data_IF_411019961937
#
_entry.id   IF_411019961937
#
_cell.length_a   1.000
_cell.length_b   1.000
_cell.length_c   1.000
_cell.angle_alpha   90.00
_cell.angle_beta   90.00
_cell.angle_gamma   90.00
#
_symmetry.space_group_name_H-M   'P 1'
#
loop_
_entity.id
_entity.type
_entity.pdbx_description
1 polymer ?
#
# COMPACT_ATOMS: atom_id res chain seq x y z
N UNK A 1 -21.41 -108.94 38.03
CA UNK A 1 -21.44 -108.31 36.66
C UNK A 1 -22.34 -106.88 37.24
N UNK A 2 -21.50 -105.62 37.66
CA UNK A 2 -21.92 -104.56 37.78
C UNK A 2 -20.90 -103.42 37.02
N UNK A 3 -21.18 -103.03 36.03
CA UNK A 3 -20.18 -101.70 35.10
C UNK A 3 -20.03 -100.42 35.93
N UNK A 4 -18.95 -99.99 36.52
CA UNK A 4 -19.18 -98.39 36.51
C UNK A 4 -18.43 -97.72 35.35
N UNK A 5 -19.08 -96.05 35.57
CA UNK A 5 -19.17 -95.59 34.07
C UNK A 5 -17.71 -94.75 34.23
N UNK A 6 -16.88 -94.25 33.26
CA UNK A 6 -15.77 -93.39 33.12
C UNK A 6 -16.10 -91.70 33.50
N UNK A 7 -14.90 -91.27 34.20
CA UNK A 7 -14.83 -89.99 34.56
C UNK A 7 -14.85 -89.07 33.64
N UNK A 8 -15.09 -88.06 33.13
CA UNK A 8 -15.04 -87.45 31.95
C UNK A 8 -13.70 -86.36 32.45
N UNK A 9 -12.94 -86.38 31.33
CA UNK A 9 -11.68 -85.97 31.36
C UNK A 9 -12.08 -84.12 31.03
N UNK A 10 -12.20 -83.34 31.68
CA UNK A 10 -11.73 -82.01 32.56
C UNK A 10 -10.56 -81.87 32.02
N UNK A 11 -9.41 -82.37 32.09
CA UNK A 11 -8.56 -81.61 31.81
C UNK A 11 -8.29 -81.64 30.17
N UNK A 12 -9.01 -82.35 29.33
CA UNK A 12 -8.88 -82.34 27.89
C UNK A 12 -9.71 -80.94 27.04
N UNK A 13 -10.27 -80.47 28.22
CA UNK A 13 -11.30 -79.45 27.93
C UNK A 13 -10.80 -77.98 28.12
N UNK A 14 -9.77 -78.37 29.17
CA UNK A 14 -9.05 -76.91 29.21
C UNK A 14 -7.74 -76.57 28.42
N UNK A 15 -7.47 -77.76 27.97
CA UNK A 15 -6.80 -78.04 27.10
C UNK A 15 -6.95 -77.29 25.50
N UNK A 16 -8.11 -77.46 25.24
CA UNK A 16 -8.59 -77.35 23.77
C UNK A 16 -9.39 -75.63 23.62
N UNK A 17 -8.92 -74.94 25.11
CA UNK A 17 -9.70 -73.85 25.26
C UNK A 17 -9.41 -72.41 24.36
N UNK A 18 -9.62 -72.13 23.29
CA UNK A 18 -8.93 -71.11 22.15
C UNK A 18 -9.36 -69.70 22.68
N UNK A 19 -9.95 -69.40 23.58
CA UNK A 19 -10.86 -68.36 24.09
C UNK A 19 -9.69 -67.52 24.70
N UNK A 20 -8.15 -68.01 25.48
CA UNK A 20 -6.71 -67.49 25.61
C UNK A 20 -6.53 -66.98 24.29
N UNK A 21 -6.11 -67.42 23.03
CA UNK A 21 -5.45 -66.57 22.08
C UNK A 21 -5.96 -65.44 21.60
N UNK A 22 -7.63 -65.21 21.53
CA UNK A 22 -8.05 -64.08 21.40
C UNK A 22 -7.57 -62.51 22.17
N UNK A 23 -7.51 -63.06 23.63
CA UNK A 23 -7.09 -62.28 24.73
C UNK A 23 -5.74 -61.90 24.54
N UNK A 24 -4.83 -62.63 23.80
CA UNK A 24 -3.52 -61.63 23.76
C UNK A 24 -3.50 -61.18 22.59
N UNK A 25 -3.86 -61.94 21.08
CA UNK A 25 -4.03 -60.69 20.16
C UNK A 25 -4.59 -59.30 20.46
N UNK A 26 -6.01 -59.81 21.12
CA UNK A 26 -6.55 -58.11 21.67
C UNK A 26 -5.56 -57.27 22.47
N UNK A 27 -4.81 -57.70 23.49
CA UNK A 27 -3.99 -57.39 24.36
C UNK A 27 -2.78 -56.39 23.49
N UNK A 28 -2.47 -57.24 22.52
CA UNK A 28 -1.38 -56.51 21.14
C UNK A 28 -1.62 -55.48 20.69
N UNK A 29 -3.13 -55.81 20.40
CA UNK A 29 -3.59 -54.59 19.22
C UNK A 29 -4.20 -53.07 20.24
N UNK A 30 -4.52 -53.19 20.99
CA UNK A 30 -5.26 -52.79 22.33
C UNK A 30 -3.59 -51.84 22.24
N UNK A 31 -2.91 -52.29 22.78
CA UNK A 31 -1.53 -51.72 23.06
C UNK A 31 -1.08 -50.55 21.47
N UNK A 32 -1.17 -51.49 20.65
CA UNK A 32 -0.80 -50.57 19.53
C UNK A 32 -1.72 -49.54 18.91
N UNK A 33 -3.32 -49.82 19.10
CA UNK A 33 -4.04 -48.31 18.73
C UNK A 33 -3.87 -47.17 19.98
N UNK A 34 -3.09 -47.63 21.58
CA UNK A 34 -3.34 -46.81 22.39
C UNK A 34 -1.90 -45.99 21.97
N UNK A 35 -0.85 -46.25 21.11
CA UNK A 35 0.38 -46.28 21.18
C UNK A 35 0.08 -45.04 19.56
N UNK A 36 -0.74 -45.52 18.84
CA UNK A 36 -1.09 -44.69 17.33
C UNK A 36 -1.73 -43.24 17.81
N UNK A 37 -2.74 -43.42 18.53
CA UNK A 37 -3.65 -42.55 19.54
C UNK A 37 -2.76 -41.61 20.32
N UNK A 38 -1.94 -41.94 20.98
CA UNK A 38 -1.04 -41.51 21.80
C UNK A 38 0.15 -40.25 20.71
N UNK A 39 0.33 -40.70 19.96
CA UNK A 39 1.30 -40.31 18.81
C UNK A 39 0.45 -38.97 18.43
N UNK A 40 -0.86 -39.26 17.96
CA UNK A 40 -1.87 -38.33 17.37
C UNK A 40 -1.89 -37.13 18.27
N UNK A 41 -2.14 -37.65 19.58
CA UNK A 41 -2.54 -36.63 20.42
C UNK A 41 -1.43 -35.62 20.56
N UNK A 42 -0.08 -36.58 21.12
CA UNK A 42 1.36 -35.42 21.08
C UNK A 42 1.67 -34.61 19.69
N UNK A 43 1.62 -35.18 18.72
CA UNK A 43 1.65 -35.08 17.08
C UNK A 43 0.52 -33.02 17.09
N UNK A 44 -0.61 -33.42 17.74
CA UNK A 44 -1.58 -32.74 17.14
C UNK A 44 -1.45 -31.56 18.52
N UNK A 45 -0.85 -31.76 19.32
CA UNK A 45 -0.46 -30.88 20.42
C UNK A 45 0.88 -29.96 20.15
N UNK A 46 1.66 -30.51 19.46
CA UNK A 46 2.92 -30.06 19.20
C UNK A 46 2.50 -28.75 17.74
N UNK A 47 1.89 -29.67 16.58
CA UNK A 47 1.06 -28.60 15.57
C UNK A 47 0.55 -27.67 16.72
N UNK A 48 -0.48 -27.52 17.61
CA UNK A 48 -1.11 -26.77 17.94
C UNK A 48 0.05 -25.37 18.08
N UNK A 49 0.90 -25.81 19.41
CA UNK A 49 1.98 -25.08 19.85
C UNK A 49 2.82 -24.41 18.37
N UNK A 50 3.32 -25.21 17.68
CA UNK A 50 4.20 -24.55 16.87
C UNK A 50 3.27 -23.69 16.00
N UNK A 51 1.98 -23.35 15.91
CA UNK A 51 0.95 -22.60 15.11
C UNK A 51 0.80 -21.37 16.21
N UNK A 52 0.53 -21.23 17.50
CA UNK A 52 0.85 -20.16 18.17
C UNK A 52 1.91 -19.89 18.74
N UNK A 53 3.06 -20.19 18.43
CA UNK A 53 4.80 -19.98 18.27
C UNK A 53 4.60 -18.97 17.08
N UNK A 54 4.35 -19.86 16.24
CA UNK A 54 4.65 -18.47 14.56
C UNK A 54 3.46 -17.33 15.04
N UNK A 55 2.12 -17.83 15.22
CA UNK A 55 1.41 -15.90 15.60
C UNK A 55 1.95 -15.57 16.67
N UNK A 56 2.74 -15.52 17.37
CA UNK A 56 3.01 -15.02 18.70
C UNK A 56 4.25 -14.45 17.92
N UNK A 57 5.14 -15.28 17.34
CA UNK A 57 6.54 -14.35 16.60
C UNK A 57 6.04 -13.63 15.69
N UNK A 58 5.08 -13.55 14.75
CA UNK A 58 4.77 -12.91 13.25
C UNK A 58 4.43 -11.36 14.76
N UNK A 59 3.38 -11.65 15.82
CA UNK A 59 3.04 -10.39 16.24
C UNK A 59 3.88 -9.59 16.64
N UNK A 60 4.76 -10.36 17.75
CA UNK A 60 6.33 -9.78 17.96
C UNK A 60 6.95 -8.87 17.34
N UNK A 61 6.89 -9.42 15.55
CA UNK A 61 8.21 -9.13 15.01
C UNK A 61 7.27 -7.99 14.22
N UNK A 62 6.09 -7.96 14.12
CA UNK A 62 5.51 -6.41 13.17
C UNK A 62 5.44 -5.26 14.06
N UNK A 63 4.87 -6.12 15.57
CA UNK A 63 5.05 -4.59 16.85
C UNK A 63 6.28 -4.08 16.83
N UNK A 64 7.47 -4.46 16.88
CA UNK A 64 8.53 -4.43 16.91
C UNK A 64 9.04 -3.29 16.23
N UNK A 65 9.04 -4.19 14.79
CA UNK A 65 9.25 -3.38 13.62
C UNK A 65 8.83 -2.01 13.33
N UNK A 66 7.35 -1.70 13.99
CA UNK A 66 6.56 0.00 13.14
C UNK A 66 7.07 0.65 14.17
N UNK A 67 8.04 -0.07 15.75
CA UNK A 67 8.74 0.87 16.46
C UNK A 67 10.09 1.09 15.75
N UNK A 68 10.30 0.53 15.07
CA UNK A 68 11.91 0.27 14.89
C UNK A 68 12.72 1.96 14.98
N UNK A 69 11.82 2.70 14.25
CA UNK A 69 12.14 3.93 14.11
C UNK A 69 13.03 4.75 14.84
N UNK A 70 14.17 5.23 14.65
CA UNK A 70 15.18 5.89 15.77
C UNK A 70 15.93 5.41 16.96
N UNK A 71 15.34 3.63 17.14
CA UNK A 71 15.80 2.70 18.30
C UNK A 71 17.25 2.42 17.61
N UNK A 72 18.41 1.91 18.55
CA UNK A 72 18.98 0.79 18.26
C UNK A 72 18.70 -0.35 18.29
N UNK A 73 19.57 -1.27 17.62
CA UNK A 73 19.26 -2.86 17.40
C UNK A 73 18.50 -2.94 18.69
N UNK A 74 19.51 -2.79 19.81
CA UNK A 74 19.28 -3.84 20.90
C UNK A 74 17.86 -3.21 21.80
N UNK A 75 17.90 -2.09 21.21
CA UNK A 75 16.24 -1.66 21.88
C UNK A 75 15.47 -2.25 20.93
N UNK A 76 15.12 -2.52 19.81
CA UNK A 76 14.63 -3.59 18.68
C UNK A 76 14.09 -4.72 19.33
N UNK A 77 15.46 -5.49 19.39
CA UNK A 77 15.32 -6.39 19.75
C UNK A 77 14.50 -6.93 21.52
N UNK A 78 14.69 -5.94 22.54
CA UNK A 78 14.08 -5.47 23.67
C UNK A 78 12.68 -5.43 23.59
N UNK A 79 11.96 -4.50 22.76
CA UNK A 79 10.98 -4.46 22.31
C UNK A 79 9.96 -5.84 22.22
N UNK A 80 10.73 -6.30 21.06
CA UNK A 80 10.36 -7.83 20.10
C UNK A 80 10.22 -8.54 21.45
N UNK A 81 11.28 -8.96 22.47
CA UNK A 81 11.00 -9.82 23.71
C UNK A 81 9.74 -9.76 24.66
N UNK A 82 9.46 -8.56 24.51
CA UNK A 82 8.50 -7.78 25.86
C UNK A 82 7.55 -7.94 24.58
N UNK A 83 7.15 -7.64 23.46
CA UNK A 83 5.58 -8.25 22.79
C UNK A 83 5.49 -9.53 22.53
N UNK A 84 6.48 -10.53 22.73
CA UNK A 84 6.39 -11.93 22.74
C UNK A 84 6.13 -12.57 23.82
N UNK A 85 6.63 -11.91 24.90
CA UNK A 85 6.22 -12.19 26.24
C UNK A 85 4.29 -11.63 27.04
N UNK A 86 3.93 -10.48 26.23
CA UNK A 86 2.66 -10.34 26.12
C UNK A 86 2.12 -10.91 25.42
N UNK A 87 2.44 -11.72 24.68
CA UNK A 87 1.78 -12.68 23.53
C UNK A 87 1.69 -14.15 23.67
N UNK A 88 2.42 -14.60 23.97
CA UNK A 88 2.77 -15.95 24.32
C UNK A 88 2.25 -16.19 25.53
N UNK A 89 1.33 -16.66 25.95
CA UNK A 89 1.09 -17.40 27.24
C UNK A 89 0.17 -18.80 26.98
N UNK A 90 0.79 -19.81 26.93
CA UNK A 90 -0.07 -20.92 27.39
C UNK A 90 0.60 -22.02 28.41
N UNK A 91 -0.50 -22.23 29.16
CA UNK A 91 -0.81 -23.33 29.83
C UNK A 91 0.29 -24.44 30.22
N UNK A 92 0.83 -24.77 30.75
CA UNK A 92 1.53 -26.36 30.36
C UNK A 92 2.20 -26.48 29.07
N UNK A 93 2.98 -25.26 29.24
CA UNK A 93 3.58 -25.25 27.82
C UNK A 93 5.31 -24.45 28.58
N UNK A 94 6.25 -25.10 28.54
CA UNK A 94 7.83 -24.43 28.70
C UNK A 94 7.68 -23.16 28.08
N UNK A 95 8.38 -22.06 29.10
CA UNK A 95 9.15 -20.74 28.19
C UNK A 95 9.88 -21.26 27.07
N UNK A 96 9.67 -20.63 25.94
CA UNK A 96 10.71 -21.13 24.44
C UNK A 96 11.92 -19.90 24.72
N UNK A 97 12.97 -21.06 24.20
CA UNK A 97 14.13 -19.41 24.40
C UNK A 97 14.24 -18.88 22.74
N UNK A 98 13.96 -17.40 22.93
CA UNK A 98 13.99 -16.84 22.21
C UNK A 98 15.16 -16.23 21.62
N UNK A 99 15.65 -15.99 20.34
CA UNK A 99 16.69 -14.88 19.50
C UNK A 99 16.34 -14.18 18.62
N UNK A 100 16.72 -12.78 18.70
CA UNK A 100 16.61 -11.76 18.49
C UNK A 100 17.75 -11.15 17.61
N UNK A 101 17.62 -11.39 16.33
CA UNK A 101 18.70 -10.73 15.29
C UNK A 101 18.40 -9.93 14.50
N UNK A 102 19.40 -8.60 14.81
CA UNK A 102 19.19 -7.83 14.14
C UNK A 102 20.14 -7.14 12.82
N UNK A 103 19.88 -7.14 11.86
CA UNK A 103 20.58 -6.81 10.31
C UNK A 103 20.34 -5.98 9.64
N UNK A 104 21.00 -4.51 9.76
CA UNK A 104 20.61 -3.51 8.90
C UNK A 104 19.15 -3.17 9.32
N UNK A 105 18.24 -3.22 8.43
CA UNK A 105 16.82 -2.79 8.73
C UNK A 105 16.02 -4.04 8.80
N UNK A 106 16.63 -5.43 9.18
CA UNK A 106 15.85 -6.24 9.52
C UNK A 106 15.71 -7.23 10.65
N UNK A 107 14.67 -7.54 10.84
CA UNK A 107 14.41 -8.18 11.98
C UNK A 107 14.35 -9.59 12.24
N UNK A 108 14.65 -10.81 12.61
CA UNK A 108 14.50 -12.20 12.64
C UNK A 108 14.47 -12.61 14.15
N UNK A 109 13.24 -13.30 14.02
CA UNK A 109 13.07 -13.64 15.79
C UNK A 109 12.87 -15.69 15.36
N UNK A 110 13.59 -15.91 16.07
CA UNK A 110 13.28 -17.85 16.40
C UNK A 110 13.13 -18.30 17.52
N UNK A 111 12.01 -18.94 18.13
CA UNK A 111 11.90 -19.39 18.93
C UNK A 111 11.54 -20.68 19.21
N UNK A 112 11.87 -21.61 20.05
CA UNK A 112 12.56 -23.06 20.15
C UNK A 112 12.18 -23.68 21.47
N UNK A 113 11.93 -24.48 21.49
CA UNK A 113 10.76 -24.75 22.65
C UNK A 113 10.80 -26.40 22.98
N UNK A 114 11.10 -27.09 24.03
CA UNK A 114 11.30 -28.67 24.05
C UNK A 114 9.91 -29.03 24.69
N UNK A 115 9.02 -29.44 23.92
CA UNK A 115 7.64 -29.70 24.62
C UNK A 115 7.52 -30.91 25.43
N UNK A 116 7.47 -31.03 26.19
CA UNK A 116 6.64 -32.38 27.26
C UNK A 116 6.08 -33.06 26.65
N UNK A 117 6.40 -34.44 26.18
CA UNK A 117 5.06 -35.48 25.53
C UNK A 117 4.86 -36.31 26.57
N UNK A 118 3.09 -36.55 26.50
CA UNK A 118 2.37 -37.21 27.30
C UNK A 118 2.51 -39.07 27.33
N UNK A 119 2.33 -39.27 25.80
CA UNK A 119 2.13 -40.54 25.50
C UNK A 119 3.38 -40.99 25.01
N UNK A 120 4.32 -40.10 23.85
CA UNK A 120 5.64 -40.79 23.63
C UNK A 120 6.46 -41.26 24.48
N UNK A 121 6.19 -40.84 25.83
CA UNK A 121 7.58 -41.45 26.58
C UNK A 121 7.40 -43.00 26.87
N UNK A 122 6.30 -43.67 26.23
CA UNK A 122 6.03 -45.20 26.67
C UNK A 122 6.79 -45.92 25.18
N UNK A 123 7.64 -44.45 24.26
CA UNK A 123 8.64 -45.54 23.48
C UNK A 123 9.52 -44.77 23.37
N UNK A 124 10.19 -44.37 24.58
CA UNK A 124 11.38 -43.31 24.87
C UNK A 124 11.34 -41.84 24.26
N UNK A 125 10.50 -41.08 23.54
CA UNK A 125 10.64 -39.85 23.75
C UNK A 125 9.97 -38.86 24.34
N UNK A 126 10.60 -38.31 25.45
CA UNK A 126 10.26 -37.38 26.71
C UNK A 126 9.33 -36.33 26.21
N UNK A 127 10.27 -35.53 25.14
CA UNK A 127 9.65 -34.43 24.40
C UNK A 127 9.80 -33.85 22.93
N UNK A 128 8.98 -33.04 22.28
CA UNK A 128 8.82 -32.97 20.87
C UNK A 128 9.48 -31.39 21.16
N UNK A 129 10.28 -31.45 19.63
CA UNK A 129 10.88 -30.12 19.42
C UNK A 129 10.20 -29.14 18.86
N UNK A 130 9.35 -28.18 19.57
CA UNK A 130 8.75 -27.08 18.09
C UNK A 130 9.53 -25.95 18.24
N UNK A 131 9.94 -25.30 16.95
CA UNK A 131 10.48 -24.05 16.95
C UNK A 131 9.72 -23.28 15.66
N UNK A 132 9.64 -22.17 15.09
CA UNK A 132 8.86 -21.05 14.75
C UNK A 132 9.99 -19.98 14.35
N UNK A 133 9.91 -19.03 13.14
CA UNK A 133 10.87 -18.60 12.89
C UNK A 133 9.87 -17.26 12.43
N UNK A 134 9.97 -15.94 12.55
CA UNK A 134 9.29 -14.47 11.88
C UNK A 134 10.88 -13.83 11.64
N UNK A 135 10.67 -13.17 10.40
CA UNK A 135 11.29 -12.27 10.07
C UNK A 135 10.56 -10.92 9.33
N UNK A 136 10.65 -10.13 9.57
CA UNK A 136 10.48 -8.55 9.37
C UNK A 136 11.67 -7.61 8.72
N UNK A 137 11.03 -6.93 7.90
CA UNK A 137 11.94 -5.77 8.11
C UNK A 137 11.45 -3.86 7.89
N UNK A 138 11.66 -3.16 8.15
CA UNK A 138 11.80 -1.23 8.45
C UNK A 138 11.82 -1.10 7.41
N UNK A 139 11.73 0.48 7.31
CA UNK A 139 12.40 1.32 6.71
C UNK A 139 13.04 1.42 4.97
N UNK A 140 12.70 -0.28 4.49
CA UNK A 140 13.12 -0.57 2.98
C UNK A 140 11.88 -0.12 2.01
N UNK A 141 10.57 0.67 2.54
CA UNK A 141 9.78 0.92 1.90
C UNK A 141 9.77 2.27 1.69
N UNK A 142 9.83 3.01 0.78
CA UNK A 142 9.74 4.42 0.09
C UNK A 142 8.28 4.72 -0.65
N UNK A 143 8.24 5.98 -0.59
CA UNK A 143 6.90 6.19 -0.64
C UNK A 143 7.12 7.63 -1.54
N UNK A 144 5.78 7.25 -2.42
CA UNK A 144 6.34 8.42 -3.90
C UNK A 144 4.81 8.92 -4.21
N UNK A 145 4.51 10.38 -3.94
CA UNK A 145 3.08 10.66 -3.41
C UNK A 145 2.93 11.95 -4.89
N UNK A 146 2.09 11.77 -5.46
CA UNK A 146 1.64 13.09 -6.24
C UNK A 146 0.08 13.56 -6.01
N UNK A 147 0.13 14.91 -6.03
CA UNK A 147 -1.13 15.59 -5.40
C UNK A 147 -1.54 16.15 -6.84
N UNK A 148 -2.35 15.95 -7.61
CA UNK A 148 -3.23 16.18 -8.44
C UNK A 148 -4.03 17.17 -8.02
N UNK A 149 -4.00 18.99 -7.66
CA UNK A 149 -4.61 19.60 -7.18
C UNK A 149 -5.54 21.02 -7.48
N UNK A 150 -6.44 20.48 -7.41
CA UNK A 150 -7.44 21.40 -8.55
C UNK A 150 -7.28 22.66 -8.21
N UNK A 151 -7.28 23.54 -9.07
CA UNK A 151 -7.08 24.86 -9.83
C UNK A 151 -7.35 25.71 -10.40
N UNK A 152 -8.83 25.45 -10.18
CA UNK A 152 -9.69 25.76 -11.66
C UNK A 152 -10.49 27.08 -10.85
N UNK A 153 -11.06 27.66 -11.66
CA UNK A 153 -12.13 28.81 -11.13
C UNK A 153 -12.94 28.86 -10.13
N UNK A 154 -13.73 28.00 -10.09
CA UNK A 154 -14.81 26.99 -9.29
C UNK A 154 -14.09 26.98 -7.42
N UNK A 155 -13.04 27.06 -7.71
CA UNK A 155 -11.96 26.60 -6.12
C UNK A 155 -11.74 27.94 -5.28
N UNK A 156 -12.28 29.24 -6.45
CA UNK A 156 -12.08 30.66 -5.73
C UNK A 156 -13.19 31.15 -4.78
N UNK A 157 -14.88 29.84 -4.69
CA UNK A 157 -15.47 29.76 -4.14
C UNK A 157 -15.26 29.57 -2.70
N UNK A 158 -16.29 29.77 -1.56
CA UNK A 158 -16.67 29.15 -0.51
C UNK A 158 -15.51 28.75 0.30
N UNK A 159 -14.04 29.56 0.29
CA UNK A 159 -13.07 29.12 1.02
C UNK A 159 -12.16 27.91 0.61
N UNK A 160 -12.65 27.21 -0.85
CA UNK A 160 -11.98 25.75 -1.03
C UNK A 160 -10.63 25.42 -1.26
N UNK A 161 -10.08 26.83 -2.07
CA UNK A 161 -8.60 27.03 -1.99
C UNK A 161 -8.18 27.65 -1.11
N UNK A 162 -8.62 28.18 0.16
CA UNK A 162 -7.75 27.99 1.13
C UNK A 162 -7.61 26.93 2.10
N UNK A 163 -8.74 26.25 2.20
CA UNK A 163 -8.89 25.19 2.55
C UNK A 163 -7.89 23.82 2.01
N UNK A 164 -7.98 23.68 1.04
CA UNK A 164 -7.41 22.99 0.16
C UNK A 164 -5.78 23.73 0.50
N UNK A 165 -4.99 24.41 0.27
CA UNK A 165 -4.05 25.17 0.64
C UNK A 165 -3.53 24.26 2.21
N UNK A 166 -4.40 25.04 2.77
CA UNK A 166 -4.05 24.38 4.35
C UNK A 166 -3.75 22.83 4.66
N UNK A 167 -4.58 22.10 3.91
CA UNK A 167 -4.91 20.72 4.27
C UNK A 167 -3.91 20.24 3.74
N UNK A 168 -3.50 20.70 2.47
CA UNK A 168 -2.12 20.37 1.53
C UNK A 168 -0.87 20.53 2.61
N UNK A 169 -0.95 21.28 3.21
CA UNK A 169 0.63 21.61 3.71
C UNK A 169 0.59 21.31 5.16
N UNK A 170 -0.90 20.84 5.79
CA UNK A 170 -0.57 19.85 6.67
C UNK A 170 -0.31 18.79 7.25
N UNK A 171 -0.25 17.88 5.31
CA UNK A 171 -0.09 16.69 4.78
C UNK A 171 1.17 16.46 4.41
N UNK A 172 1.63 17.94 4.06
CA UNK A 172 3.36 17.75 4.00
C UNK A 172 4.23 17.95 5.02
N UNK A 173 3.59 18.55 6.05
CA UNK A 173 4.39 18.47 7.21
C UNK A 173 4.27 16.76 7.74
N UNK A 174 3.10 16.72 7.98
CA UNK A 174 3.32 15.14 8.26
C UNK A 174 3.81 13.79 7.47
N UNK A 175 3.58 14.10 6.25
CA UNK A 175 4.73 13.30 5.37
C UNK A 175 6.53 13.55 5.49
N UNK A 176 6.43 14.81 5.47
CA UNK A 176 7.70 15.31 6.35
C UNK A 176 8.59 14.80 7.45
N UNK A 177 7.44 14.80 8.43
CA UNK A 177 8.02 14.13 9.92
C UNK A 177 8.23 12.64 9.82
N UNK A 178 7.94 11.80 8.58
CA UNK A 178 7.96 10.62 8.58
C UNK A 178 9.00 10.59 7.45
N UNK A 179 9.44 11.21 6.80
CA UNK A 179 11.06 11.30 5.88
C UNK A 179 11.88 11.29 6.90
N UNK A 180 12.38 10.32 7.52
CA UNK A 180 13.91 10.03 8.11
C UNK A 180 14.76 10.86 7.57
N UNK A 181 15.18 10.01 6.42
CA UNK A 181 16.28 9.95 5.55
C UNK A 181 15.57 10.55 4.16
N UNK A 182 16.56 10.78 3.29
CA UNK A 182 16.66 11.41 1.97
C UNK A 182 15.74 10.48 1.00
N UNK A 183 14.68 10.78 0.31
CA UNK A 183 14.27 9.53 -0.54
C UNK A 183 13.54 8.48 -0.02
N UNK A 184 13.30 8.88 1.48
CA UNK A 184 11.97 8.33 2.26
C UNK A 184 10.49 8.28 1.53
N UNK A 185 10.35 9.54 1.51
CA UNK A 185 8.87 10.14 0.96
C UNK A 185 9.78 11.45 0.16
N UNK A 186 9.37 11.17 -1.36
CA UNK A 186 8.56 12.54 -2.02
C UNK A 186 7.57 12.62 -2.51
N UNK A 187 7.13 13.59 -2.54
CA UNK A 187 6.01 14.67 -3.26
C UNK A 187 6.41 15.65 -4.44
N UNK A 188 5.33 15.39 -5.28
CA UNK A 188 5.07 15.81 -6.20
C UNK A 188 4.40 16.72 -6.36
N UNK A 189 3.84 17.93 -6.40
CA UNK A 189 2.70 19.01 -7.09
C UNK A 189 2.17 19.17 -8.58
N UNK A 190 1.44 18.90 -8.51
CA UNK A 190 0.45 19.08 -10.11
C UNK A 190 -0.77 20.16 -9.96
N UNK A 191 -0.85 21.14 -9.64
CA UNK A 191 -1.75 22.46 -10.07
C UNK A 191 -2.13 21.92 -11.26
N UNK A 192 -3.23 22.13 -11.45
CA UNK A 192 -4.33 22.26 -13.07
C UNK A 192 -5.60 23.16 -12.62
N UNK A 193 -5.64 23.24 -14.31
CA UNK A 193 -6.65 23.97 -14.76
C UNK A 193 -7.60 22.82 -16.07
N UNK A 194 -7.58 23.62 -16.84
CA UNK A 194 -7.90 23.36 -18.13
C UNK A 194 -6.58 22.82 -19.25
N UNK A 195 -5.50 23.59 -18.06
CA UNK A 195 -3.75 23.23 -18.84
C UNK A 195 -3.42 22.90 -17.22
N UNK A 196 -2.23 22.17 -17.66
CA UNK A 196 -1.00 22.56 -16.12
C UNK A 196 0.20 23.50 -16.99
N UNK A 197 0.81 23.64 -15.90
CA UNK A 197 2.10 24.45 -16.08
C UNK A 197 2.87 23.55 -15.87
N UNK A 198 4.50 23.43 -17.19
CA UNK A 198 5.81 22.83 -16.42
C UNK A 198 6.74 23.87 -16.46
N UNK A 199 6.30 24.85 -16.24
CA UNK A 199 7.53 25.82 -16.19
C UNK A 199 8.24 26.29 -17.91
N UNK A 200 8.69 28.06 -17.75
CA UNK A 200 9.61 28.04 -18.76
C UNK A 200 10.45 27.87 -19.46
N UNK A 201 11.20 26.96 -18.00
CA UNK A 201 12.49 26.33 -18.42
C UNK A 201 12.30 25.00 -19.43
N UNK A 202 11.31 24.77 -19.69
CA UNK A 202 11.22 23.46 -20.65
C UNK A 202 10.95 23.50 -21.72
N UNK A 203 10.78 25.29 -22.14
CA UNK A 203 10.36 25.93 -23.56
C UNK A 203 10.82 25.22 -24.93
N UNK A 204 12.36 24.63 -24.83
CA UNK A 204 13.15 23.61 -25.75
C UNK A 204 12.95 22.30 -25.48
N UNK A 205 12.53 21.99 -24.71
CA UNK A 205 12.33 20.37 -24.43
C UNK A 205 11.45 19.60 -25.56
N UNK A 206 12.38 18.88 -26.27
CA UNK A 206 11.81 17.82 -27.24
C UNK A 206 10.46 16.77 -27.38
N UNK A 207 10.22 17.15 -25.76
CA UNK A 207 8.56 16.45 -25.67
C UNK A 207 7.81 17.59 -25.70
N UNK A 208 7.93 18.74 -25.78
CA UNK A 208 6.79 19.90 -26.01
C UNK A 208 6.38 20.36 -27.41
N UNK A 209 5.48 20.34 -28.04
CA UNK A 209 5.24 20.59 -29.22
C UNK A 209 4.41 22.05 -29.50
N UNK A 210 5.57 22.73 -30.00
CA UNK A 210 4.94 24.43 -29.65
C UNK A 210 4.76 24.79 -31.21
N UNK A 211 4.48 23.84 -31.91
CA UNK A 211 3.89 23.70 -33.67
C UNK A 211 2.39 23.77 -33.57
N UNK A 212 1.36 23.88 -32.75
CA UNK A 212 -0.22 23.07 -33.00
C UNK A 212 -0.79 24.50 -33.37
N UNK A 213 -1.33 24.50 -34.94
CA UNK A 213 -1.75 25.38 -35.89
C UNK A 213 -3.09 26.07 -35.23
N UNK A 214 -3.56 25.66 -34.16
CA UNK A 214 -5.09 26.47 -33.73
C UNK A 214 -4.79 27.09 -32.77
N UNK A 215 -3.80 27.02 -31.55
CA UNK A 215 -3.62 27.47 -30.35
C UNK A 215 -2.07 28.07 -30.03
N UNK A 216 -1.45 27.69 -30.62
CA UNK A 216 0.15 27.46 -30.57
C UNK A 216 1.07 27.57 -31.58
N UNK A 217 1.25 28.65 -32.13
CA UNK A 217 2.53 28.59 -33.40
C UNK A 217 3.90 28.76 -32.93
N UNK A 218 4.98 29.04 -33.47
CA UNK A 218 6.23 29.52 -33.33
C UNK A 218 6.23 31.29 -33.32
N UNK A 219 4.87 31.71 -34.29
CA UNK A 219 4.76 33.19 -34.31
C UNK A 219 4.19 33.20 -32.64
N UNK A 220 3.07 32.46 -32.36
CA UNK A 220 2.05 33.09 -31.28
C UNK A 220 2.22 32.28 -30.32
N UNK A 221 3.30 31.64 -30.13
CA UNK A 221 4.05 30.87 -28.52
C UNK A 221 5.16 31.67 -28.52
N UNK A 222 6.23 32.26 -29.01
CA UNK A 222 7.40 32.14 -28.89
C UNK A 222 7.61 33.45 -28.00
N UNK A 223 6.68 34.29 -27.90
CA UNK A 223 7.28 35.19 -26.14
C UNK A 223 6.28 35.02 -25.15
N UNK A 224 4.85 34.65 -25.42
CA UNK A 224 3.79 34.42 -24.90
C UNK A 224 3.66 33.17 -23.83
N UNK A 225 4.40 32.45 -24.07
CA UNK A 225 4.07 30.82 -23.16
C UNK A 225 5.06 30.75 -22.06
N UNK A 226 3.65 30.93 -20.83
CA UNK A 226 4.06 31.06 -19.54
C UNK A 226 4.30 29.43 -18.51
N UNK A 227 4.67 28.24 -19.92
CA UNK A 227 4.72 27.19 -19.45
C UNK A 227 3.36 26.05 -19.63
N UNK A 228 2.55 26.98 -19.99
CA UNK A 228 0.68 26.02 -20.43
C UNK A 228 0.89 24.81 -21.21
N UNK A 229 0.47 23.64 -20.51
CA UNK A 229 0.33 22.20 -21.42
C UNK A 229 -1.16 21.85 -21.53
N UNK A 230 -1.52 21.53 -22.49
CA UNK A 230 -2.55 20.92 -22.95
C UNK A 230 -2.56 19.33 -23.26
N UNK A 231 -3.50 18.85 -23.26
CA UNK A 231 -3.66 17.25 -23.06
C UNK A 231 -3.01 16.96 -24.79
N UNK A 232 -2.41 15.44 -24.61
CA UNK A 232 -1.53 15.10 -26.01
C UNK A 232 -2.76 14.51 -26.96
N UNK A 233 -2.10 14.17 -28.20
CA UNK A 233 -3.12 13.42 -29.04
C UNK A 233 -4.24 11.92 -28.73
N UNK A 234 -5.39 12.07 -28.98
CA UNK A 234 -5.91 10.31 -28.94
C UNK A 234 -5.52 9.42 -29.20
N UNK A 235 -5.07 8.65 -28.86
CA UNK A 235 -5.11 7.96 -27.35
C UNK A 235 -4.25 8.29 -26.64
N UNK A 236 -2.87 9.34 -26.96
CA UNK A 236 -1.53 9.68 -25.49
C UNK A 236 -2.44 10.35 -24.43
N UNK A 237 -3.44 11.48 -24.57
CA UNK A 237 -3.84 11.70 -23.42
C UNK A 237 -4.00 10.67 -21.81
N UNK A 238 -4.47 8.94 -22.22
CA UNK A 238 -4.19 8.21 -21.46
C UNK A 238 -3.55 7.36 -21.24
N UNK A 239 -2.28 7.91 -21.68
CA UNK A 239 -0.97 7.02 -21.41
C UNK A 239 0.32 7.42 -20.62
N UNK A 240 0.83 6.58 -20.19
CA UNK A 240 2.29 7.23 -19.79
C UNK A 240 3.63 6.65 -20.87
N UNK A 241 3.47 6.55 -21.98
CA UNK A 241 4.61 6.35 -22.89
C UNK A 241 5.22 7.64 -22.74
N UNK A 242 6.71 7.36 -23.04
CA UNK A 242 7.90 8.34 -23.28
C UNK A 242 7.07 9.19 -24.94
N UNK A 243 7.50 10.39 -24.54
CA UNK A 243 7.16 10.91 -25.80
C UNK A 243 8.29 10.44 -26.84
N UNK A 244 7.95 10.38 -28.05
CA UNK A 244 8.99 9.63 -29.13
C UNK A 244 8.47 10.25 -30.39
N UNK A 245 7.35 10.80 -30.51
CA UNK A 245 7.06 11.52 -31.89
C UNK A 245 5.54 12.12 -31.85
N UNK A 246 5.21 13.74 -33.05
CA UNK A 246 4.29 14.69 -32.74
C UNK A 246 3.38 14.25 -32.04
N UNK A 247 2.10 13.31 -32.07
CA UNK A 247 1.12 12.57 -31.44
C UNK A 247 1.40 12.26 -29.95
N UNK A 248 2.64 12.06 -29.94
CA UNK A 248 2.55 11.47 -28.26
C UNK A 248 3.35 13.00 -27.22
N UNK A 249 3.78 13.79 -27.91
CA UNK A 249 4.30 15.20 -27.39
C UNK A 249 3.16 15.69 -27.26
N UNK A 250 3.81 16.89 -26.01
CA UNK A 250 2.81 17.77 -25.00
C UNK A 250 2.44 19.15 -25.82
N UNK A 251 1.12 19.28 -26.35
CA UNK A 251 1.39 20.73 -27.08
C UNK A 251 1.35 21.87 -25.86
N UNK A 252 2.16 23.12 -26.14
CA UNK A 252 1.99 23.96 -25.70
C UNK A 252 1.00 25.05 -25.86
N UNK A 253 0.21 25.75 -24.80
CA UNK A 253 -0.76 26.47 -25.04
C UNK A 253 -0.33 27.90 -24.62
N UNK A 254 -1.00 28.54 -25.54
CA UNK A 254 -0.24 30.07 -25.40
C UNK A 254 -1.95 30.77 -24.11
N UNK A 255 -0.81 31.81 -23.19
CA UNK A 255 -1.77 31.90 -21.92
C UNK A 255 -3.01 32.64 -22.02
N UNK A 256 -3.03 33.53 -23.60
CA UNK A 256 -4.20 33.94 -23.73
C UNK A 256 -5.50 33.13 -23.72
N UNK A 257 -5.31 31.84 -23.68
CA UNK A 257 -6.42 31.00 -24.35
C UNK A 257 -6.53 29.80 -22.97
N UNK A 258 -5.79 29.84 -22.18
CA UNK A 258 -5.72 28.85 -20.98
C UNK A 258 -6.66 29.17 -19.90
N UNK A 259 -7.29 30.78 -20.06
CA UNK A 259 -8.52 31.01 -19.19
C UNK A 259 -8.23 31.36 -17.39
N UNK A 260 -6.48 31.40 -17.65
CA UNK A 260 -5.64 31.06 -16.38
C UNK A 260 -4.76 29.89 -16.55
N UNK A 261 -3.44 30.17 -16.11
CA UNK A 261 -2.04 29.13 -15.94
C UNK A 261 -1.85 28.92 -14.52
N UNK A 262 -2.00 27.61 -14.05
CA UNK A 262 -1.84 27.44 -12.58
C UNK A 262 -0.81 27.79 -12.29
N UNK A 263 -0.24 27.72 -11.01
CA UNK A 263 1.15 27.32 -10.32
C UNK A 263 1.76 26.12 -11.05
N UNK A 264 3.01 25.79 -11.50
CA UNK A 264 4.06 25.04 -12.21
C UNK A 264 3.96 24.01 -11.01
N UNK A 265 4.06 22.71 -11.74
CA UNK A 265 4.30 21.68 -11.33
C UNK A 265 5.95 21.62 -10.75
N UNK A 266 5.79 21.17 -9.29
CA UNK A 266 6.83 20.56 -8.59
C UNK A 266 6.88 19.28 -8.49
N UNK A 267 8.14 18.84 -9.93
CA UNK A 267 8.29 17.52 -9.75
C UNK A 267 9.02 16.65 -8.39
N UNK A 268 8.73 15.42 -8.57
CA UNK A 268 9.31 14.55 -7.19
C UNK A 268 10.54 15.00 -6.77
N UNK A 269 10.39 15.19 -5.11
CA UNK A 269 10.80 16.47 -4.84
C UNK A 269 11.20 15.69 -3.30
N UNK A 270 12.09 16.03 -2.48
CA UNK A 270 12.20 16.19 -1.35
C UNK A 270 12.42 17.56 -0.35
N UNK A 271 12.19 18.28 -1.31
CA UNK A 271 12.47 19.48 -1.13
C UNK A 271 11.02 20.66 -0.37
N UNK A 272 10.91 20.06 0.60
CA UNK A 272 9.63 20.78 1.47
C UNK A 272 9.28 22.21 1.68
N UNK A 273 10.49 22.93 1.62
CA UNK A 273 10.12 24.38 1.28
C UNK A 273 9.92 24.62 -0.34
N UNK A 274 10.31 24.20 -1.33
CA UNK A 274 9.67 24.14 -2.86
C UNK A 274 8.41 24.31 -2.41
N UNK A 275 7.83 22.44 -1.71
CA UNK A 275 6.54 22.25 -2.17
C UNK A 275 5.63 23.45 -1.48
N UNK A 276 5.92 23.48 -0.08
CA UNK A 276 4.94 24.85 0.52
C UNK A 276 4.99 26.15 -0.28
N UNK A 277 5.99 26.20 -0.61
CA UNK A 277 6.29 28.00 -1.32
C UNK A 277 5.22 27.32 -2.65
N UNK A 278 5.30 26.43 -3.64
CA UNK A 278 4.40 26.21 -4.82
C UNK A 278 3.07 26.12 -4.22
N UNK A 279 2.78 25.21 -2.48
CA UNK A 279 1.42 25.65 -2.36
C UNK A 279 0.69 26.91 -2.13
N UNK A 280 1.29 27.66 -1.58
CA UNK A 280 0.87 28.89 -1.19
C UNK A 280 1.15 29.95 -2.26
N UNK A 281 1.40 29.80 -3.65
CA UNK A 281 1.41 30.41 -4.68
C UNK A 281 -0.08 30.02 -5.60
N UNK A 282 -0.62 29.13 -5.51
CA UNK A 282 -1.84 28.31 -5.73
C UNK A 282 -2.89 29.60 -5.86
N UNK A 283 -3.52 29.81 -7.55
CA UNK A 283 -4.09 30.72 -7.99
C UNK A 283 -5.31 30.23 -8.51
N UNK A 284 -6.86 30.38 -7.76
CA UNK A 284 -7.88 29.72 -8.98
C UNK A 284 -7.92 30.40 -10.51
N UNK A 285 -7.72 29.64 -11.20
CA UNK A 285 -8.03 30.01 -12.87
C UNK A 285 -8.54 28.72 -13.89
N UNK A 286 -9.37 29.34 -14.69
CA UNK A 286 -9.47 28.79 -16.12
C UNK A 286 -10.84 27.44 -15.89
N UNK A 287 -10.90 27.16 -16.88
CA UNK A 287 -11.69 25.74 -16.56
C UNK A 287 -11.31 24.15 -16.47
N UNK A 288 -12.17 23.31 -15.87
CA UNK A 288 -11.60 22.15 -15.17
C UNK A 288 -11.12 20.81 -16.12
N UNK A 289 -10.22 20.17 -16.18
CA UNK A 289 -9.95 19.41 -16.79
C UNK A 289 -9.25 18.41 -15.82
N UNK A 290 -9.78 17.29 -15.24
CA UNK A 290 -9.01 16.33 -14.27
C UNK A 290 -8.25 15.28 -15.10
N UNK A 291 -8.24 14.64 -16.66
CA UNK A 291 -7.16 14.43 -16.90
C UNK A 291 -6.07 14.61 -17.27
N UNK A 292 -6.11 15.81 -17.68
CA UNK A 292 -4.70 16.13 -17.90
C UNK A 292 -3.49 16.09 -16.47
N UNK A 293 -4.63 16.73 -15.18
CA UNK A 293 -3.84 16.31 -13.81
C UNK A 293 -3.42 15.54 -13.44
N UNK A 294 -4.04 14.40 -13.69
CA UNK A 294 -4.04 13.14 -13.32
C UNK A 294 -2.96 12.30 -13.71
N UNK A 295 -2.91 12.98 -15.62
CA UNK A 295 -1.51 12.58 -16.32
C UNK A 295 -0.40 12.89 -15.83
N UNK A 296 -0.52 14.27 -15.41
CA UNK A 296 0.91 14.79 -14.92
C UNK A 296 0.97 14.36 -13.43
N UNK A 297 0.04 14.18 -13.02
CA UNK A 297 0.19 13.14 -11.28
C UNK A 297 1.10 11.94 -11.81
N UNK A 298 0.97 10.91 -12.86
CA UNK A 298 0.95 9.94 -13.18
C UNK A 298 2.52 10.14 -13.96
N UNK A 299 2.81 11.05 -14.83
CA UNK A 299 4.07 11.71 -15.72
C UNK A 299 5.44 12.16 -14.23
N UNK A 300 4.84 12.39 -13.10
CA UNK A 300 5.56 13.12 -11.99
C UNK A 300 6.43 11.79 -11.17
N UNK A 301 5.55 10.72 -11.48
CA UNK A 301 6.25 9.53 -10.71
C UNK A 301 6.73 8.22 -11.70
N UNK A 302 7.56 8.88 -12.75
CA UNK A 302 7.85 7.86 -14.27
C UNK A 302 8.87 8.18 -14.29
N UNK A 303 10.01 7.52 -14.77
CA UNK A 303 11.26 7.59 -14.81
C UNK A 303 11.84 7.89 -16.56
N UNK A 304 11.84 8.91 -16.57
CA UNK A 304 12.51 9.06 -18.23
C UNK A 304 11.44 10.74 -18.00
N UNK A 305 11.31 10.64 -19.85
CA UNK A 305 11.23 12.30 -20.11
C UNK A 305 9.24 12.00 -19.79
N UNK A 306 8.65 13.39 -19.21
CA UNK A 306 9.43 14.95 -19.61
C UNK A 306 9.79 15.23 -17.79
N UNK A 307 9.44 15.08 -17.05
CA UNK A 307 10.14 15.07 -15.69
C UNK A 307 11.13 14.56 -14.90
N UNK A 308 11.72 13.26 -15.59
CA UNK A 308 12.61 12.07 -15.28
C UNK A 308 12.43 11.44 -13.47
N UNK A 309 11.30 11.44 -12.90
CA UNK A 309 11.65 10.59 -11.52
C UNK A 309 12.86 10.39 -10.96
N UNK A 310 13.09 10.43 -10.31
CA UNK A 310 14.45 9.65 -9.19
C UNK A 310 14.22 8.24 -9.62
N UNK A 311 15.74 7.70 -9.64
CA UNK A 311 15.53 6.11 -10.24
C UNK A 311 15.32 5.53 -8.40
N UNK A 312 14.40 4.29 -8.87
CA UNK A 312 14.40 3.79 -7.66
C UNK A 312 15.84 2.52 -7.70
N UNK A 313 16.03 2.26 -6.57
CA UNK A 313 17.20 1.74 -5.53
C UNK A 313 16.27 0.19 -5.79
N UNK A 314 16.62 -0.83 -6.40
CA UNK A 314 16.60 -1.99 -6.33
C UNK A 314 16.49 -2.52 -4.28
N UNK A 315 17.15 -2.33 -3.70
CA UNK A 315 17.16 -2.36 -2.57
C UNK A 315 15.97 -2.02 -1.36
N UNK A 316 14.85 -1.22 -2.09
CA UNK A 316 13.81 -0.69 -1.81
C UNK A 316 12.57 -1.16 -2.51
N UNK A 317 11.45 -1.28 -2.07
CA UNK A 317 10.30 -1.85 -1.87
C UNK A 317 9.57 -0.05 -2.59
N UNK A 318 9.25 0.16 -3.37
CA UNK A 318 8.56 1.61 -3.62
C UNK A 318 7.02 1.73 -3.92
N UNK A 319 6.21 2.38 -3.10
CA UNK A 319 4.65 2.86 -2.93
C UNK A 319 4.47 4.17 -3.48
N UNK A 320 3.66 3.90 -4.62
CA UNK A 320 3.38 5.31 -5.71
C UNK A 320 1.77 5.45 -5.13
N UNK A 321 1.54 6.62 -5.19
CA UNK A 321 0.56 6.78 -4.72
C UNK A 321 -0.01 8.33 -5.68
N UNK A 322 -1.07 8.65 -6.29
CA UNK A 322 -2.07 9.72 -6.31
C UNK A 322 -2.82 10.13 -6.00
N UNK A 323 -2.80 11.08 -5.53
CA UNK A 323 -4.46 12.20 -4.34
C UNK A 323 -4.78 13.29 -5.77
N UNK A 324 -5.92 12.94 -5.95
CA UNK A 324 -6.67 13.86 -7.06
C UNK A 324 -7.62 14.80 -6.16
N UNK A 325 -7.57 16.05 -5.82
CA UNK A 325 -8.35 16.95 -5.00
C UNK A 325 -9.18 17.67 -6.17
N UNK A 326 -10.35 17.68 -6.06
CA UNK A 326 -11.09 18.51 -7.03
C UNK A 326 -12.32 18.72 -6.84
N UNK A 327 -12.90 20.13 -6.95
CA UNK A 327 -14.27 20.62 -6.10
C UNK A 327 -15.60 20.71 -7.22
N UNK A 328 -15.43 19.78 -8.07
CA UNK A 328 -16.14 19.65 -8.90
C UNK A 328 -16.37 18.87 -10.54
N UNK A 329 -16.83 19.26 -11.94
CA UNK A 329 -17.34 18.14 -12.56
C UNK A 329 -15.99 18.63 -13.49
N UNK A 330 -15.70 18.06 -14.81
CA UNK A 330 -15.16 17.92 -15.84
C UNK A 330 -15.25 18.98 -16.76
N UNK A 331 -15.48 20.39 -16.91
CA UNK A 331 -15.94 21.24 -18.08
C UNK A 331 -15.44 21.38 -19.12
N UNK A 332 -13.95 21.45 -19.37
CA UNK A 332 -12.89 21.22 -20.72
C UNK A 332 -11.84 20.88 -20.83
N UNK A 333 -11.70 20.09 -21.86
CA UNK A 333 -10.26 19.85 -22.32
C UNK A 333 -10.04 20.27 -23.76
N UNK A 334 -8.52 19.74 -24.04
CA UNK A 334 -8.17 20.04 -25.45
C UNK A 334 -9.25 19.41 -26.70
N UNK A 335 -9.63 17.73 -26.06
CA UNK A 335 -10.72 17.11 -27.19
C UNK A 335 -11.93 17.61 -26.78
N UNK A 336 -12.55 17.95 -26.10
CA UNK A 336 -14.09 18.19 -25.66
C UNK A 336 -14.41 19.43 -24.31
N UNK A 337 -15.45 19.95 -25.10
CA UNK A 337 -16.11 20.58 -23.79
C UNK A 337 -17.20 19.93 -23.55
N UNK A 338 -17.74 18.44 -23.29
CA UNK A 338 -19.02 18.08 -23.06
C UNK A 338 -18.47 17.03 -21.50
N UNK A 339 -18.72 17.37 -20.11
CA UNK A 339 -18.42 16.48 -19.16
C UNK A 339 -18.36 14.97 -19.35
N UNK A 340 -19.34 14.32 -20.21
CA UNK A 340 -19.24 13.10 -20.16
C UNK A 340 -18.73 12.26 -20.95
N UNK A 341 -17.94 13.47 -22.48
CA UNK A 341 -16.63 12.94 -22.68
C UNK A 341 -15.42 12.90 -22.21
N UNK A 342 -15.33 13.74 -21.58
CA UNK A 342 -13.98 13.72 -20.75
C UNK A 342 -13.99 12.83 -19.65
N UNK A 343 -15.41 12.73 -18.66
CA UNK A 343 -15.12 11.54 -17.81
C UNK A 343 -15.11 10.12 -18.57
N UNK A 344 -15.05 9.80 -19.57
CA UNK A 344 -14.88 8.89 -20.56
C UNK A 344 -13.45 8.71 -20.49
N UNK A 345 -12.62 9.47 -21.02
CA UNK A 345 -11.23 9.68 -21.33
C UNK A 345 -10.82 9.58 -19.56
N UNK A 346 -11.35 10.36 -18.73
CA UNK A 346 -10.79 10.16 -16.99
C UNK A 346 -11.39 8.89 -16.61
N UNK A 347 -11.63 8.00 -17.31
CA UNK A 347 -12.30 6.51 -16.52
C UNK A 347 -11.28 5.81 -17.76
N UNK A 348 -10.62 5.61 -18.67
CA UNK A 348 -9.01 4.87 -19.06
C UNK A 348 -8.20 5.38 -18.60
N UNK A 349 -7.92 7.00 -18.35
CA UNK A 349 -6.71 6.91 -17.50
C UNK A 349 -6.19 6.48 -15.93
N UNK A 350 -7.68 6.59 -15.62
CA UNK A 350 -7.50 6.05 -14.64
C UNK A 350 -7.22 4.11 -14.32
N UNK A 351 -7.70 3.78 -15.27
CA UNK A 351 -7.59 2.62 -15.47
C UNK A 351 -6.06 1.80 -15.35
N UNK A 352 -5.57 2.75 -16.16
CA UNK A 352 -4.51 2.78 -16.60
C UNK A 352 -3.00 3.07 -15.60
N UNK A 353 -3.92 3.52 -14.77
CA UNK A 353 -2.83 4.08 -13.44
C UNK A 353 -2.72 3.19 -12.96
N UNK A 354 -4.00 2.69 -12.55
CA UNK A 354 -4.42 1.42 -11.43
C UNK A 354 -3.90 0.25 -11.56
N UNK A 355 -4.05 0.07 -13.24
CA UNK A 355 -2.89 -1.13 -14.03
C UNK A 355 -1.32 -1.55 -13.63
N UNK A 356 -1.23 -0.10 -13.73
CA UNK A 356 0.50 0.44 -13.39
C UNK A 356 0.60 0.43 -11.79
N UNK A 357 -0.16 -0.36 -10.86
CA UNK A 357 0.13 -0.34 -9.86
C UNK A 357 0.24 0.71 -8.73
N UNK A 358 -0.52 2.21 -8.76
CA UNK A 358 -0.40 3.04 -8.20
C UNK A 358 -1.67 3.04 -7.64
N UNK A 359 -1.65 3.34 -6.69
CA UNK A 359 -2.96 3.58 -5.82
C UNK A 359 -3.54 5.05 -6.15
N UNK A 360 -4.40 5.22 -6.09
CA UNK A 360 -5.09 6.57 -6.59
C UNK A 360 -5.96 6.42 -5.40
N UNK A 361 -5.84 8.02 -4.60
CA UNK A 361 -7.42 8.58 -3.92
C UNK A 361 -8.08 9.55 -4.78
N UNK A 362 -9.19 10.09 -4.62
CA UNK A 362 -9.79 11.14 -4.93
C UNK A 362 -10.67 11.58 -4.04
N UNK A 363 -10.58 13.03 -3.93
CA UNK A 363 -11.44 13.65 -3.02
C UNK A 363 -12.30 14.79 -3.39
N UNK A 364 -13.60 14.61 -3.30
CA UNK A 364 -14.56 15.55 -4.38
C UNK A 364 -15.08 16.81 -3.26
N UNK A 365 -14.93 18.07 -3.61
CA UNK A 365 -15.10 19.05 -2.39
C UNK A 365 -16.48 19.81 -3.13
N UNK A 366 -17.38 19.03 -2.75
CA UNK A 366 -18.57 19.65 -2.91
C UNK A 366 -19.36 20.94 -2.19
N UNK A 367 -19.22 21.73 -1.84
CA UNK A 367 -19.79 22.93 -1.37
C UNK A 367 -21.24 23.17 -1.51
N UNK A 368 -21.50 22.98 -2.89
CA UNK A 368 -22.22 23.75 -4.07
C UNK A 368 -23.40 23.09 -4.47
N UNK A 369 -23.57 21.66 -3.51
CA UNK A 369 -24.88 20.46 -3.81
C UNK A 369 -24.93 19.47 -5.33
N UNK A 370 -23.86 20.27 -5.45
CA UNK A 370 -23.28 19.39 -7.11
C UNK A 370 -23.58 17.88 -7.07
N UNK A 371 -24.12 16.97 -8.02
CA UNK A 371 -23.84 15.33 -8.04
C UNK A 371 -22.33 14.68 -7.48
N UNK A 372 -22.63 13.58 -6.94
CA UNK A 372 -21.26 13.02 -6.47
C UNK A 372 -20.46 12.89 -7.76
N UNK A 373 -19.41 13.01 -7.99
CA UNK A 373 -18.73 12.74 -9.27
C UNK A 373 -18.63 11.05 -9.63
N UNK A 374 -19.50 10.41 -10.09
CA UNK A 374 -19.23 9.26 -10.57
C UNK A 374 -17.90 8.65 -10.95
N UNK A 375 -17.39 9.25 -11.89
CA UNK A 375 -16.31 9.34 -12.39
C UNK A 375 -14.83 9.30 -11.19
N UNK A 376 -15.04 10.48 -10.62
CA UNK A 376 -13.99 10.47 -8.82
C UNK A 376 -14.17 9.02 -8.35
N UNK A 377 -15.16 8.86 -7.94
CA UNK A 377 -15.61 7.48 -7.21
C UNK A 377 -14.78 6.22 -7.57
N UNK A 378 -15.26 6.65 -9.00
CA UNK A 378 -14.76 5.12 -9.85
C UNK A 378 -13.38 4.85 -10.26
N UNK A 379 -12.56 6.46 -10.03
CA UNK A 379 -11.22 6.59 -10.49
C UNK A 379 -10.62 6.48 -8.92
N UNK A 380 -11.02 6.12 -7.59
CA UNK A 380 -10.39 5.59 -6.46
C UNK A 380 -10.11 3.98 -6.88
N UNK A 381 -9.01 3.29 -6.07
CA UNK A 381 -8.39 2.44 -5.95
C UNK A 381 -9.22 1.39 -5.84
N UNK A 382 -9.67 2.19 -4.46
CA UNK A 382 -10.83 1.07 -3.63
C UNK A 382 -12.36 1.78 -3.07
N UNK A 383 -13.50 1.43 -2.87
CA UNK A 383 -13.95 2.63 -2.23
C UNK A 383 -14.36 3.01 -1.15
N UNK A 384 -12.89 2.92 -0.13
CA UNK A 384 -12.20 3.87 0.97
C UNK A 384 -11.72 4.85 0.52
N UNK A 385 -11.04 4.71 -0.68
CA UNK A 385 -10.00 5.91 -1.12
C UNK A 385 -10.95 6.95 -1.93
N UNK A 386 -11.87 6.91 -1.70
CA UNK A 386 -12.78 8.32 -2.65
C UNK A 386 -13.74 8.96 -0.90
N UNK A 387 -13.41 9.89 -1.14
CA UNK A 387 -14.09 10.78 -0.03
C UNK A 387 -14.99 12.09 -0.64
N UNK A 388 -16.04 11.88 -0.51
CA UNK A 388 -17.38 13.10 -0.39
C UNK A 388 -16.79 14.04 0.26
N UNK A 389 -16.76 15.72 0.55
CA UNK A 389 -17.17 16.41 1.25
C UNK A 389 -17.74 17.54 0.87
N UNK A 390 -18.51 17.60 2.00
CA UNK A 390 -20.00 18.98 1.94
C UNK A 390 -18.94 20.68 2.40
N UNK A 391 -17.95 20.44 3.06
CA UNK A 391 -17.93 21.18 4.07
C UNK A 391 -16.04 21.39 3.66
N UNK A 392 -15.24 22.39 2.97
CA UNK A 392 -14.48 22.70 2.86
C UNK A 392 -13.25 22.33 3.97
N UNK A 393 -13.35 22.62 5.40
CA UNK A 393 -12.53 22.42 6.53
C UNK A 393 -12.77 21.12 6.92
N UNK A 394 -13.03 20.45 6.48
CA UNK A 394 -13.25 18.53 6.32
C UNK A 394 -11.84 18.31 5.43
N UNK A 395 -11.04 18.87 4.64
CA UNK A 395 -9.76 18.87 3.95
C UNK A 395 -8.50 18.53 4.83
N UNK A 396 -8.41 19.09 6.12
CA UNK A 396 -7.88 19.32 6.36
C UNK A 396 -7.73 17.68 7.39
N UNK A 397 -9.05 17.48 8.29
CA UNK A 397 -9.47 15.87 8.80
C UNK A 397 -8.77 14.51 7.99
N UNK A 398 -9.48 15.17 6.38
CA UNK A 398 -9.16 13.75 5.55
C UNK A 398 -7.83 13.81 5.10
N UNK A 399 -7.25 14.61 4.55
CA UNK A 399 -5.71 14.14 4.44
C UNK A 399 -4.72 14.17 5.52
N UNK A 400 -5.27 14.62 6.88
CA UNK A 400 -4.64 14.11 7.69
C UNK A 400 -4.27 12.79 7.84
N UNK A 401 -5.79 12.14 8.09
CA UNK A 401 -6.35 10.84 7.77
C UNK A 401 -5.70 10.39 6.85
N UNK A 402 -5.48 10.62 5.37
CA UNK A 402 -4.65 9.64 4.46
C UNK A 402 -2.83 9.88 4.63
N UNK A 403 -2.24 10.74 5.38
CA UNK A 403 -0.89 10.99 5.99
C UNK A 403 -0.73 9.90 6.61
N UNK A 404 -1.46 9.47 7.45
CA UNK A 404 -1.78 8.53 8.22
C UNK A 404 -1.47 7.30 8.13
N UNK A 405 -2.49 7.21 6.99
CA UNK A 405 -2.72 5.74 6.27
C UNK A 405 -1.09 5.71 5.48
N UNK A 406 -0.87 6.70 4.82
CA UNK A 406 0.56 6.73 3.80
C UNK A 406 1.95 6.03 5.24
N UNK A 407 1.83 6.88 6.22
CA UNK A 407 2.78 6.74 7.18
C UNK A 407 2.55 5.45 7.38
N UNK A 408 1.41 4.67 7.95
CA UNK A 408 1.32 2.95 8.44
C UNK A 408 1.74 2.11 6.96
N UNK A 409 1.47 2.68 5.78
CA UNK A 409 1.91 1.67 4.44
C UNK A 409 3.46 1.91 4.25
N UNK A 410 4.22 2.76 4.75
CA UNK A 410 5.76 2.83 4.70
C UNK A 410 6.14 1.69 5.89
N UNK A 411 5.53 1.68 7.41
CA UNK A 411 5.98 1.05 8.06
C UNK A 411 5.43 -0.70 8.14
N UNK A 412 4.11 -1.26 7.00
CA UNK A 412 4.14 -2.52 6.66
C UNK A 412 3.91 -2.61 5.49
N UNK A 413 5.21 -3.93 5.51
CA UNK A 413 5.49 -4.56 3.84
C UNK A 413 4.79 -5.08 2.95
#
# INVERSE_FOLDING_TARGET
MLARPPIPDVLSRLRRDAGGSIAITFAICLVAIFGFVGLAVDYSRGARVQAKLQSALDAAAVAASSRASGKTGDQIKSDALTFFAAQFKEAGVPTPTIVATVTDSTLELKATLALPANFLPVIGINSVDVAAASKTAWGITRLRVALALDNTGSMSSSGKMSALKTATLSLLTQLQDNAKNDGDVLVSLVPFAKVVNVGTTYRNASWIRMSDATVCSWIFCSSSWSGAIQDRDKNNDISNAAPSGSSTYFPAMNENYTGGTPTAIQPLTSNWGQLRSTVAQMSPAGNTNQVIGLAWAWQTLTQGLPMNAPAEDPKYTYKKVIILISDGLNTESRHADRQSEIDSRQTLLCTAIKAAGITLYTIQVNTGGDATSSVMQNCASTSDKFTLMTNPTQLVTTLSDIGGQLTRLRLTN
#
